data_IF_802031405643
#
_entry.id   IF_802031405643
#
_cell.length_a   1.000
_cell.length_b   1.000
_cell.length_c   1.000
_cell.angle_alpha   90.00
_cell.angle_beta   90.00
_cell.angle_gamma   90.00
#
_symmetry.space_group_name_H-M   'P 1'
#
loop_
_entity.id
_entity.type
_entity.pdbx_description
1 polymer ?
#
# COMPACT_ATOMS: atom_id res chain seq x y z
N UNK A 1 -17.52 5.91 -11.46
CA UNK A 1 -16.50 7.14 -10.80
C UNK A 1 -17.46 7.99 -10.17
N UNK A 2 -17.84 7.49 -8.78
CA UNK A 2 -18.63 7.97 -7.73
C UNK A 2 -17.63 8.79 -6.52
N UNK A 3 -16.89 10.09 -6.77
CA UNK A 3 -16.07 10.37 -6.40
C UNK A 3 -16.49 10.97 -4.82
N UNK A 4 -17.87 9.90 -4.49
CA UNK A 4 -18.22 10.19 -3.29
C UNK A 4 -17.54 9.21 -1.74
N UNK A 5 -17.42 7.68 -2.36
CA UNK A 5 -16.87 6.66 -1.53
C UNK A 5 -15.71 7.07 -1.66
N UNK A 6 -14.84 7.04 -0.43
CA UNK A 6 -13.90 7.17 -0.57
C UNK A 6 -13.33 6.54 1.25
N UNK A 7 -12.08 5.78 1.53
CA UNK A 7 -12.04 5.31 2.88
C UNK A 7 -10.45 6.24 3.42
N UNK A 8 -10.54 5.93 4.69
CA UNK A 8 -9.43 6.90 4.98
C UNK A 8 -7.96 5.73 5.12
N UNK A 9 -6.95 6.25 4.81
CA UNK A 9 -6.15 5.31 5.05
C UNK A 9 -5.61 5.85 6.24
N UNK A 10 -4.77 5.01 7.18
CA UNK A 10 -3.92 4.76 8.17
C UNK A 10 -2.68 3.83 7.75
N UNK A 11 -1.47 4.77 8.53
CA UNK A 11 -0.30 4.07 8.40
C UNK A 11 -0.50 2.68 9.35
N UNK A 12 0.48 1.65 8.73
CA UNK A 12 0.44 0.25 9.69
C UNK A 12 1.07 0.78 10.87
N UNK A 13 2.23 1.27 10.92
CA UNK A 13 3.10 1.27 11.71
C UNK A 13 2.64 2.16 13.37
N UNK A 14 1.80 3.15 13.13
CA UNK A 14 1.46 4.63 14.06
C UNK A 14 -0.02 4.56 13.75
N UNK A 15 -1.28 3.82 13.04
CA UNK A 15 -2.38 4.12 13.13
C UNK A 15 -2.96 5.45 12.76
N UNK A 16 -1.96 6.38 12.07
CA UNK A 16 -2.17 7.45 11.93
C UNK A 16 -3.14 7.87 10.41
N UNK A 17 -3.85 8.46 10.65
CA UNK A 17 -4.74 9.09 8.95
C UNK A 17 -3.47 9.93 8.14
N UNK A 18 -3.07 9.08 6.94
CA UNK A 18 -2.09 9.87 5.96
C UNK A 18 -3.01 10.24 4.89
N UNK A 19 -4.13 10.10 4.13
CA UNK A 19 -4.76 10.34 3.51
C UNK A 19 -6.03 9.68 3.07
N UNK A 20 -6.62 9.57 1.79
CA UNK A 20 -8.09 8.74 1.52
C UNK A 20 -7.55 8.59 0.79
N UNK A 21 -8.14 7.05 -0.41
CA UNK A 21 -8.37 6.64 -1.44
C UNK A 21 -9.83 6.05 -1.74
N UNK A 22 -9.82 5.99 -3.14
CA UNK A 22 -10.98 5.37 -3.73
C UNK A 22 -11.69 4.15 -2.66
N UNK A 23 -12.85 3.90 -2.57
CA UNK A 23 -13.16 2.56 -1.47
C UNK A 23 -12.89 1.33 -2.29
N UNK A 24 -12.48 1.22 -3.28
CA UNK A 24 -12.22 0.51 -4.32
C UNK A 24 -10.78 -0.29 -4.40
N UNK A 25 -10.35 0.65 -4.10
CA UNK A 25 -8.67 0.92 -4.78
C UNK A 25 -7.51 0.24 -3.48
N UNK A 26 -6.80 -0.82 -3.41
CA UNK A 26 -6.16 -1.05 -2.32
C UNK A 26 -5.13 -0.91 -2.47
N UNK A 27 -4.48 -0.82 -1.08
CA UNK A 27 -2.88 -0.03 -0.67
C UNK A 27 -2.37 -1.22 -0.09
N UNK A 28 -1.07 -1.33 -0.22
CA UNK A 28 -0.59 -2.25 0.36
C UNK A 28 0.58 -1.49 1.11
N UNK A 29 0.91 -1.89 2.70
CA UNK A 29 1.96 -1.75 3.24
C UNK A 29 1.90 0.05 3.62
N UNK A 30 0.83 1.01 3.79
CA UNK A 30 1.16 2.47 3.87
C UNK A 30 1.75 2.92 4.96
N UNK A 31 2.61 3.81 4.94
CA UNK A 31 3.10 4.14 6.06
C UNK A 31 3.41 5.66 5.97
N UNK A 32 3.35 6.50 6.79
CA UNK A 32 3.16 7.86 6.95
C UNK A 32 5.07 8.51 6.60
N UNK A 33 5.54 9.65 6.13
CA UNK A 33 6.53 10.15 6.21
C UNK A 33 7.61 9.90 7.46
N UNK A 34 7.02 10.04 8.24
CA UNK A 34 7.78 9.68 9.56
C UNK A 34 8.79 8.31 9.83
N UNK A 35 7.43 7.49 9.26
CA UNK A 35 7.84 5.49 9.72
C UNK A 35 8.72 5.21 8.00
N UNK A 36 7.87 5.76 7.28
CA UNK A 36 8.82 5.59 5.94
C UNK A 36 10.43 6.24 6.38
N UNK A 37 10.37 7.05 6.84
CA UNK A 37 11.79 7.66 6.34
C UNK A 37 13.27 6.69 7.99
N UNK A 38 12.38 6.03 9.04
CA UNK A 38 13.00 5.07 10.04
C UNK A 38 13.17 3.94 9.04
N UNK A 39 12.16 2.83 8.18
CA UNK A 39 12.27 2.13 7.54
C UNK A 39 13.52 2.22 5.91
N UNK A 40 13.85 3.26 5.55
CA UNK A 40 14.81 3.55 4.82
C UNK A 40 16.27 3.30 4.99
N UNK A 41 16.29 3.94 6.58
CA UNK A 41 17.42 3.66 7.02
C UNK A 41 17.98 2.13 7.31
N UNK A 42 17.03 1.34 7.33
CA UNK A 42 17.44 -0.02 7.28
C UNK A 42 17.21 -0.85 5.87
N UNK A 43 16.86 -0.13 4.89
CA UNK A 43 17.18 -0.59 3.61
C UNK A 43 18.01 0.00 2.51
N UNK A 44 19.38 0.42 2.70
CA UNK A 44 19.86 0.32 1.93
C UNK A 44 20.82 -1.00 1.74
N UNK A 45 20.06 -1.47 0.51
CA UNK A 45 20.23 -2.50 -0.35
C UNK A 45 19.06 -3.41 -0.60
N UNK A 46 18.69 -3.48 -2.16
CA UNK A 46 18.19 -4.49 -2.79
C UNK A 46 16.79 -3.75 -3.72
N UNK A 47 16.73 -3.43 -4.63
CA UNK A 47 16.03 -3.47 -5.91
C UNK A 47 15.25 -5.06 -6.02
N UNK A 48 14.39 -4.65 -5.72
CA UNK A 48 13.76 -5.70 -6.62
C UNK A 48 11.54 -5.87 -6.76
N UNK A 49 11.22 -5.38 -7.52
CA UNK A 49 10.39 -5.07 -8.53
C UNK A 49 9.38 -6.93 -8.76
N UNK A 50 8.36 -7.26 -7.44
CA UNK A 50 8.12 -8.60 -7.17
C UNK A 50 6.84 -8.66 -7.75
N UNK A 51 6.55 -9.00 -9.09
CA UNK A 51 6.23 -9.84 -9.86
C UNK A 51 4.29 -10.38 -8.87
N UNK A 52 3.88 -9.52 -9.67
CA UNK A 52 2.05 -9.71 -9.61
C UNK A 52 1.70 -11.33 -10.75
N UNK A 53 2.05 -12.57 -9.58
CA UNK A 53 1.67 -13.54 -10.20
C UNK A 53 -0.12 -13.86 -10.20
N UNK A 54 -0.91 -13.15 -11.54
CA UNK A 54 -2.20 -13.66 -11.98
C UNK A 54 -1.96 -15.49 -11.80
N UNK A 55 -2.38 -16.51 -10.91
CA UNK A 55 -3.05 -17.45 -11.03
C UNK A 55 -3.98 -17.48 -11.93
N UNK A 56 -4.27 -17.62 -13.12
CA UNK A 56 -5.45 -17.77 -13.80
C UNK A 56 -5.52 -19.53 -14.22
N UNK A 57 -5.99 -19.93 -12.41
CA UNK A 57 -6.48 -21.45 -13.08
C UNK A 57 -7.57 -21.57 -14.48
N UNK A 58 -7.03 -22.06 -15.38
CA UNK A 58 -7.52 -23.17 -16.15
C UNK A 58 -8.33 -23.81 -16.18
N UNK A 59 -9.74 -23.63 -16.19
CA UNK A 59 -10.48 -24.47 -16.09
C UNK A 59 -11.01 -25.00 -17.43
N UNK A 60 -10.61 -26.48 -17.75
CA UNK A 60 -11.07 -27.19 -18.84
C UNK A 60 -10.54 -28.80 -18.44
#
# INVERSE_FOLDING_TARGET
MNIYDTKIVACIACQKAIGEIEFDSTMINPLCGYCSSIEDKLHTSKNHQENFRIKIGQAV
#
